data_IF_879416037769
#
_entry.id   IF_879416037769
#
_cell.length_a   1.000
_cell.length_b   1.000
_cell.length_c   1.000
_cell.angle_alpha   90.00
_cell.angle_beta   90.00
_cell.angle_gamma   90.00
#
_symmetry.space_group_name_H-M   'P 1'
#
loop_
_entity.id
_entity.type
_entity.pdbx_description
1 polymer ?
#
# COMPACT_ATOMS: atom_id res chain seq x y z
N UNK A 1 -4.00 11.27 -10.39
CA UNK A 1 -4.29 9.89 -11.04
C UNK A 1 -3.40 9.58 -11.95
N UNK A 2 -3.09 8.14 -12.19
CA UNK A 2 -1.89 7.79 -12.96
C UNK A 2 -3.14 7.19 -14.53
N UNK A 3 -3.03 7.75 -15.59
CA UNK A 3 -3.83 6.99 -16.66
C UNK A 3 -2.37 6.51 -17.78
N UNK A 4 -2.74 4.91 -17.66
CA UNK A 4 -2.28 4.15 -18.79
C UNK A 4 -3.28 4.43 -20.26
N UNK A 5 -2.64 4.51 -21.29
CA UNK A 5 -3.01 4.22 -22.77
C UNK A 5 -2.74 3.30 -23.43
N UNK A 6 -4.12 2.47 -23.14
CA UNK A 6 -3.90 0.69 -23.56
C UNK A 6 -4.71 0.64 -24.90
N UNK A 7 -4.79 1.46 -25.88
CA UNK A 7 -5.89 1.59 -26.51
C UNK A 7 -5.35 0.91 -27.69
N UNK A 8 -3.82 0.61 -27.84
CA UNK A 8 -2.94 0.35 -29.46
C UNK A 8 -1.79 -0.87 -28.77
N UNK A 9 -1.26 -1.68 -29.56
CA UNK A 9 -0.88 -2.46 -29.27
C UNK A 9 0.63 -2.66 -29.05
N UNK A 10 1.13 -0.58 -28.68
CA UNK A 10 2.71 -0.48 -28.84
C UNK A 10 2.31 -0.34 -26.79
N UNK A 11 3.52 0.06 -26.56
CA UNK A 11 3.93 -0.17 -25.12
C UNK A 11 3.18 1.62 -24.68
N UNK A 12 2.52 1.02 -23.57
CA UNK A 12 1.40 1.59 -22.76
C UNK A 12 1.95 2.83 -22.09
N UNK A 13 1.17 3.85 -22.64
CA UNK A 13 1.92 5.20 -22.41
C UNK A 13 1.89 5.51 -20.74
N UNK A 14 1.55 5.30 -20.03
CA UNK A 14 1.76 6.11 -18.32
C UNK A 14 1.93 7.57 -18.01
N UNK A 15 0.59 8.47 -17.77
CA UNK A 15 0.77 10.08 -17.62
C UNK A 15 -0.23 10.30 -16.13
N UNK A 16 0.57 10.93 -15.74
CA UNK A 16 -0.65 11.40 -13.88
C UNK A 16 -1.21 12.75 -14.48
N UNK A 17 -2.15 12.59 -14.13
CA UNK A 17 -3.04 13.52 -14.41
C UNK A 17 -3.90 13.72 -12.76
N UNK A 18 -4.25 15.24 -12.37
CA UNK A 18 -4.27 15.83 -11.37
C UNK A 18 -6.18 15.76 -11.56
N UNK A 19 -6.46 15.04 -10.64
CA UNK A 19 -8.36 15.68 -10.48
C UNK A 19 -8.74 16.68 -9.63
N UNK A 20 -7.56 17.20 -8.92
CA UNK A 20 -8.36 18.05 -7.90
C UNK A 20 -9.01 19.34 -8.71
N UNK A 21 -10.20 19.42 -8.27
CA UNK A 21 -11.35 20.52 -8.32
C UNK A 21 -12.10 19.82 -10.04
N UNK A 22 -11.89 19.15 -10.25
CA UNK A 22 -12.30 18.80 -11.79
C UNK A 22 -13.69 18.31 -11.94
N UNK A 23 -14.47 17.83 -12.15
CA UNK A 23 -15.70 16.93 -12.80
C UNK A 23 -15.29 15.84 -13.31
N UNK A 24 -15.79 14.81 -13.81
CA UNK A 24 -15.62 13.63 -14.36
C UNK A 24 -15.40 14.52 -15.99
N UNK A 25 -16.50 14.96 -16.32
CA UNK A 25 -16.46 16.05 -17.87
C UNK A 25 -15.08 16.63 -17.95
N UNK A 26 -14.46 17.87 -17.01
CA UNK A 26 -13.36 18.41 -17.39
C UNK A 26 -12.33 17.46 -17.52
N UNK A 27 -12.36 16.30 -16.37
CA UNK A 27 -11.11 15.14 -16.75
C UNK A 27 -11.04 14.93 -18.02
N UNK A 28 -12.32 14.22 -18.46
CA UNK A 28 -12.29 13.73 -19.75
C UNK A 28 -12.15 14.48 -20.65
N UNK A 29 -11.93 15.76 -21.01
CA UNK A 29 -11.21 16.60 -21.44
C UNK A 29 -9.62 16.66 -21.48
N UNK A 30 -9.31 16.75 -19.91
CA UNK A 30 -7.69 16.64 -20.06
C UNK A 30 -7.08 15.63 -20.76
N UNK A 31 -8.05 14.27 -20.43
CA UNK A 31 -7.69 12.86 -20.88
C UNK A 31 -7.26 13.43 -22.58
N UNK A 32 -8.28 13.90 -23.34
CA UNK A 32 -8.57 14.26 -24.88
C UNK A 32 -7.20 14.65 -25.00
N UNK A 33 -6.58 15.73 -24.21
CA UNK A 33 -5.76 16.95 -24.82
C UNK A 33 -4.12 15.93 -24.08
N UNK A 34 -4.22 15.42 -23.28
CA UNK A 34 -3.07 14.99 -22.89
C UNK A 34 -2.99 13.85 -23.46
N UNK A 35 -3.50 12.78 -23.88
CA UNK A 35 -3.36 11.46 -24.61
C UNK A 35 -3.55 12.13 -26.48
N UNK A 36 -3.72 13.27 -27.13
CA UNK A 36 -3.77 13.72 -28.22
C UNK A 36 -4.96 12.67 -28.86
N UNK A 37 -6.23 12.34 -28.29
CA UNK A 37 -6.91 11.74 -28.66
C UNK A 37 -8.58 12.40 -29.40
N UNK A 38 -9.08 12.59 -31.05
CA UNK A 38 -9.65 12.99 -31.48
C UNK A 38 -11.04 13.46 -31.06
N UNK A 39 -12.09 14.96 -30.57
CA UNK A 39 -13.08 14.51 -29.72
C UNK A 39 -13.95 13.44 -30.71
N UNK A 40 -14.07 13.31 -31.68
CA UNK A 40 -14.70 12.04 -32.67
C UNK A 40 -14.33 10.74 -31.84
N UNK A 41 -13.16 10.49 -31.06
CA UNK A 41 -13.12 9.04 -31.19
C UNK A 41 -13.33 8.64 -29.55
N UNK A 42 -14.09 7.52 -29.80
CA UNK A 42 -14.57 6.94 -28.53
C UNK A 42 -13.87 6.23 -27.32
N UNK A 43 -13.60 6.54 -26.24
CA UNK A 43 -13.05 5.50 -25.31
C UNK A 43 -13.83 5.48 -23.55
N UNK A 44 -13.10 4.49 -23.03
CA UNK A 44 -13.62 4.49 -21.32
C UNK A 44 -12.34 4.37 -21.03
N UNK A 45 -12.42 5.20 -20.00
CA UNK A 45 -11.85 4.61 -18.73
C UNK A 45 -12.21 3.79 -17.93
N UNK A 46 -11.15 2.68 -17.27
CA UNK A 46 -11.68 1.72 -16.28
C UNK A 46 -10.67 2.25 -15.38
N UNK A 47 -10.91 1.21 -13.85
CA UNK A 47 -10.12 0.68 -12.71
C UNK A 47 -9.29 -0.18 -13.42
N UNK A 48 -8.38 -0.92 -12.39
CA UNK A 48 -7.58 -1.84 -12.71
C UNK A 48 -8.12 -3.29 -12.91
N UNK A 49 -9.39 -3.46 -12.35
CA UNK A 49 -9.99 -4.47 -12.16
C UNK A 49 -11.08 -4.15 -12.57
N UNK A 50 -11.01 -3.53 -13.61
CA UNK A 50 -12.33 -3.28 -15.49
C UNK A 50 -13.01 -2.55 -15.02
N UNK A 51 -13.72 -2.10 -13.75
CA UNK A 51 -15.09 -1.35 -13.59
C UNK A 51 -14.92 0.51 -14.19
N UNK A 52 -16.23 0.44 -14.90
CA UNK A 52 -15.98 1.83 -16.07
C UNK A 52 -15.89 2.87 -15.04
N UNK A 53 -15.41 3.89 -15.33
CA UNK A 53 -15.46 5.42 -14.05
C UNK A 53 -16.27 6.00 -14.91
N UNK A 54 -18.06 5.83 -14.69
CA UNK A 54 -18.85 6.55 -14.74
C UNK A 54 -18.80 7.87 -13.29
N UNK A 55 -19.81 8.45 -13.47
CA UNK A 55 -19.78 10.26 -12.69
C UNK A 55 -19.47 10.03 -10.91
N UNK A 56 -20.76 8.70 -10.57
CA UNK A 56 -19.96 8.45 -9.13
C UNK A 56 -19.08 7.54 -9.17
N UNK A 57 -18.48 6.54 -9.71
CA UNK A 57 -16.97 5.79 -9.33
C UNK A 57 -16.11 6.99 -9.35
N UNK A 58 -16.22 7.63 -10.50
CA UNK A 58 -15.26 8.91 -10.40
C UNK A 58 -15.10 10.24 -8.99
N UNK A 59 -15.99 10.15 -8.37
CA UNK A 59 -15.95 10.84 -7.01
C UNK A 59 -15.16 9.97 -5.85
N UNK A 60 -15.86 8.50 -5.84
CA UNK A 60 -14.82 7.95 -5.41
C UNK A 60 -13.28 7.28 -5.17
N UNK A 61 -12.80 7.83 -6.56
CA UNK A 61 -11.75 7.41 -6.83
C UNK A 61 -10.60 8.38 -5.93
N UNK A 62 -9.52 7.83 -5.43
CA UNK A 62 -9.01 8.76 -3.83
C UNK A 62 -7.86 8.89 -5.34
N UNK A 63 -6.69 9.57 -4.53
CA UNK A 63 -5.76 9.89 -5.18
C UNK A 63 -4.78 8.54 -5.72
N UNK A 64 -3.43 9.26 -6.64
CA UNK A 64 -2.45 8.31 -6.93
C UNK A 64 -2.78 6.48 -7.18
N UNK A 65 -4.27 6.25 -7.72
CA UNK A 65 -4.96 5.52 -8.07
C UNK A 65 -4.52 5.08 -10.35
N UNK A 66 -4.45 4.17 -10.65
CA UNK A 66 -4.14 3.38 -12.00
C UNK A 66 -5.36 3.97 -12.53
N UNK A 67 -5.55 4.22 -13.72
CA UNK A 67 -6.83 3.48 -14.37
C UNK A 67 -6.07 3.46 -16.39
N UNK A 68 -7.43 2.63 -16.47
CA UNK A 68 -6.44 1.99 -18.14
C UNK A 68 -7.95 2.84 -19.24
N UNK A 69 -7.06 3.79 -19.63
CA UNK A 69 -7.96 4.00 -21.36
C UNK A 69 -7.67 2.94 -22.07
N UNK A 70 -9.01 2.66 -22.56
CA UNK A 70 -9.29 1.18 -23.65
C UNK A 70 -10.20 1.91 -24.87
N UNK A 71 -10.13 1.03 -25.75
CA UNK A 71 -11.45 1.32 -26.98
C UNK A 71 -12.66 1.09 -26.40
N UNK A 72 -12.80 -0.17 -25.83
CA UNK A 72 -14.02 -0.52 -25.26
C UNK A 72 -13.30 -1.50 -23.85
N UNK A 73 -14.60 -1.43 -22.88
CA UNK A 73 -14.30 -2.04 -21.84
C UNK A 73 -14.07 -3.98 -21.80
N UNK A 74 -13.94 -4.39 -22.23
CA UNK A 74 -13.77 -6.06 -22.81
C UNK A 74 -12.66 -5.86 -23.30
N UNK A 75 -12.12 -4.78 -24.06
CA UNK A 75 -10.41 -4.82 -25.15
C UNK A 75 -9.89 -5.65 -24.33
N UNK A 76 -8.79 -6.22 -24.75
CA UNK A 76 -7.74 -7.50 -24.29
C UNK A 76 -6.51 -5.91 -23.87
N UNK A 77 -6.19 -6.49 -22.69
CA UNK A 77 -4.65 -5.64 -22.38
C UNK A 77 -3.72 -5.95 -23.84
N UNK A 78 -3.16 -4.82 -24.69
CA UNK A 78 -2.09 -5.47 -25.51
C UNK A 78 -1.11 -5.48 -24.28
N UNK A 79 -0.65 -4.81 -23.64
CA UNK A 79 0.75 -5.49 -23.59
C UNK A 79 0.56 -5.14 -21.73
N UNK A 80 1.29 -6.08 -21.02
CA UNK A 80 1.28 -5.54 -19.06
C UNK A 80 1.30 -4.43 -18.61
N UNK A 81 0.63 -4.00 -17.72
CA UNK A 81 0.76 -2.53 -17.27
C UNK A 81 1.21 -2.55 -16.04
N UNK A 82 1.90 -1.35 -15.05
CA UNK A 82 2.27 -1.71 -14.09
C UNK A 82 1.93 -0.77 -12.70
N UNK A 83 0.76 -1.17 -12.00
CA UNK A 83 0.11 -0.27 -11.37
C UNK A 83 0.98 -0.27 -9.93
N UNK A 84 1.02 1.09 -9.74
CA UNK A 84 1.29 1.89 -8.52
C UNK A 84 0.77 1.90 -7.40
N UNK A 85 1.18 0.46 -6.25
CA UNK A 85 1.07 0.57 -4.99
C UNK A 85 2.03 0.61 -3.70
N UNK A 86 1.22 1.33 -3.01
CA UNK A 86 2.04 1.40 -0.95
C UNK A 86 1.35 0.28 -0.38
N UNK A 87 2.99 -0.65 0.19
CA UNK A 87 2.30 -1.52 0.44
C UNK A 87 3.59 -1.36 2.15
N UNK A 88 3.00 -0.33 2.88
CA UNK A 88 3.77 0.02 3.85
C UNK A 88 3.00 -0.97 5.31
N UNK A 89 4.17 -1.51 5.89
CA UNK A 89 4.11 -2.88 6.78
C UNK A 89 2.74 -1.98 8.02
N UNK A 90 1.65 -2.67 8.47
CA UNK A 90 0.65 -2.34 8.78
C UNK A 90 1.16 -2.56 10.63
N UNK A 91 0.89 -1.44 11.09
CA UNK A 91 1.48 -1.34 12.47
C UNK A 91 1.19 -2.59 13.28
N UNK A 92 0.18 -3.63 13.37
CA UNK A 92 0.25 -4.99 13.51
C UNK A 92 1.25 -5.81 13.65
N UNK A 93 2.36 -5.34 12.24
CA UNK A 93 3.63 -6.22 12.54
C UNK A 93 4.21 -5.66 13.61
N UNK A 94 3.71 -4.32 14.45
CA UNK A 94 4.42 -4.13 15.50
C UNK A 94 3.76 -4.51 16.92
N UNK A 95 2.59 -4.55 16.79
CA UNK A 95 1.88 -4.36 17.97
C UNK A 95 1.49 -6.07 18.57
N UNK A 96 1.20 -6.65 17.30
CA UNK A 96 1.22 -8.16 17.59
C UNK A 96 2.63 -9.23 17.21
N UNK A 97 3.62 -8.70 17.03
CA UNK A 97 4.96 -9.39 16.55
C UNK A 97 5.13 -10.26 17.18
N UNK A 98 4.49 -10.55 19.17
CA UNK A 98 4.35 -11.26 19.74
C UNK A 98 3.53 -12.62 20.16
N UNK A 99 2.40 -12.22 20.11
CA UNK A 99 1.06 -12.31 20.06
C UNK A 99 0.80 -14.18 19.91
N UNK A 100 1.78 -14.30 18.73
CA UNK A 100 1.41 -16.19 18.57
C UNK A 100 2.69 -16.52 18.50
N UNK A 101 3.98 -15.70 18.98
CA UNK A 101 4.92 -16.46 18.56
C UNK A 101 5.37 -17.24 19.66
N UNK A 102 5.17 -16.95 20.95
CA UNK A 102 5.36 -17.88 22.03
C UNK A 102 4.38 -19.35 22.31
N UNK A 103 4.51 -19.98 22.06
CA UNK A 103 3.50 -21.50 21.40
C UNK A 103 4.33 -22.48 22.16
N UNK A 104 4.47 -23.03 23.48
CA UNK A 104 5.09 -23.75 24.18
C UNK A 104 4.21 -25.17 24.56
N UNK A 105 4.31 -26.21 23.80
CA UNK A 105 3.67 -27.72 24.11
C UNK A 105 4.23 -27.79 25.43
N UNK A 106 3.56 -27.72 26.46
CA UNK A 106 3.79 -28.00 28.11
C UNK A 106 4.76 -26.90 28.75
N UNK A 107 5.34 -25.77 28.08
CA UNK A 107 5.74 -24.39 29.13
C UNK A 107 5.16 -23.76 28.93
N UNK A 108 5.75 -22.74 30.05
CA UNK A 108 5.07 -21.21 29.80
C UNK A 108 5.82 -20.04 28.95
N UNK A 109 5.01 -19.26 27.98
CA UNK A 109 5.52 -18.93 27.28
C UNK A 109 6.68 -16.72 27.97
N UNK A 110 5.96 -16.82 28.45
CA UNK A 110 5.94 -15.37 29.29
C UNK A 110 7.93 -15.17 29.48
N UNK A 111 7.94 -16.36 30.44
CA UNK A 111 9.84 -16.81 30.32
C UNK A 111 10.48 -16.31 29.08
N UNK A 112 10.28 -16.37 27.96
CA UNK A 112 10.71 -16.67 26.70
C UNK A 112 10.74 -15.50 26.68
N UNK A 113 9.63 -14.77 26.54
CA UNK A 113 9.63 -13.38 26.15
C UNK A 113 10.65 -11.90 26.81
N UNK A 114 10.88 -12.33 28.35
CA UNK A 114 11.55 -11.74 28.78
C UNK A 114 13.38 -12.56 29.17
N UNK A 115 13.51 -13.38 28.48
CA UNK A 115 15.06 -14.32 27.95
C UNK A 115 15.55 -13.19 26.27
N UNK A 116 14.37 -12.74 25.70
CA UNK A 116 14.87 -12.16 24.58
C UNK A 116 15.30 -10.92 24.95
N UNK A 117 14.66 -10.43 26.00
CA UNK A 117 14.97 -9.08 26.79
C UNK A 117 16.37 -8.70 27.31
N UNK A 118 16.71 -9.99 27.80
CA UNK A 118 18.50 -10.86 28.93
C UNK A 118 18.88 -10.68 27.96
N UNK A 119 18.78 -11.41 26.47
CA UNK A 119 19.65 -11.71 25.49
C UNK A 119 20.11 -10.11 25.02
N UNK A 120 19.39 -9.31 24.44
CA UNK A 120 19.61 -7.59 24.98
C UNK A 120 20.29 -7.12 25.43
N UNK A 121 20.02 -7.04 26.52
CA UNK A 121 21.52 -6.67 27.78
C UNK A 121 22.17 -7.27 27.46
N UNK A 122 22.80 -8.49 27.67
CA UNK A 122 23.68 -9.54 27.75
C UNK A 122 24.56 -8.76 26.46
N UNK A 123 23.98 -8.72 24.93
CA UNK A 123 25.10 -8.31 24.10
C UNK A 123 25.26 -6.86 24.44
N UNK A 124 24.55 -5.62 24.58
CA UNK A 124 24.50 -4.36 25.47
C UNK A 124 25.95 -4.43 26.22
N UNK A 125 25.66 -5.05 27.30
CA UNK A 125 26.98 -5.04 28.30
C UNK A 125 27.98 -5.80 27.86
N UNK A 126 28.16 -6.52 26.89
CA UNK A 126 29.21 -7.46 26.64
C UNK A 126 30.54 -6.47 26.87
N UNK A 127 30.99 -5.27 26.57
CA UNK A 127 32.09 -5.31 26.56
C UNK A 127 32.51 -3.93 28.02
N UNK A 128 31.22 -4.37 28.59
CA UNK A 128 32.05 -3.51 30.41
C UNK A 128 33.05 -4.16 31.00
N UNK A 129 33.44 -2.70 31.47
CA UNK A 129 34.39 -3.59 32.30
C UNK A 129 34.26 -3.58 33.85
N UNK A 130 34.15 -4.76 34.87
CA UNK A 130 33.93 -4.76 36.00
C UNK A 130 32.09 -5.63 35.79
N UNK A 131 31.38 -5.97 36.64
CA UNK A 131 30.05 -6.85 37.06
C UNK A 131 29.07 -5.93 36.06
N UNK A 132 28.88 -6.96 35.03
CA UNK A 132 27.48 -6.93 34.52
C UNK A 132 26.27 -7.15 34.66
N UNK A 133 25.59 -5.93 35.56
CA UNK A 133 24.36 -5.63 36.28
C UNK A 133 22.75 -5.93 35.09
N UNK A 134 21.97 -6.79 35.02
CA UNK A 134 20.79 -7.19 34.23
C UNK A 134 19.68 -6.87 35.34
N UNK A 135 18.70 -6.32 35.77
CA UNK A 135 17.86 -6.17 35.89
C UNK A 135 16.41 -6.27 35.56
N UNK A 136 15.13 -6.98 35.99
CA UNK A 136 14.06 -6.63 35.64
C UNK A 136 13.11 -6.75 37.23
N UNK A 137 12.71 -5.21 36.88
CA UNK A 137 11.70 -4.72 38.09
C UNK A 137 9.87 -4.82 37.67
N UNK A 138 9.48 -5.78 37.98
CA UNK A 138 8.06 -6.11 37.95
C UNK A 138 6.79 -5.09 38.60
N UNK A 139 6.65 -3.94 38.09
CA UNK A 139 5.62 -3.50 38.67
C UNK A 139 4.30 -3.71 38.74
N UNK A 140 4.01 -4.12 39.95
CA UNK A 140 2.35 -4.67 39.79
C UNK A 140 1.55 -3.76 40.91
N UNK A 141 1.99 -3.37 41.98
CA UNK A 141 1.38 -1.72 42.52
C UNK A 141 0.59 -1.60 41.52
N UNK A 142 -0.88 -1.28 42.61
CA UNK A 142 -1.90 -0.44 41.57
C UNK A 142 -2.52 0.61 42.66
N UNK A 143 -1.38 0.97 43.74
CA UNK A 143 -1.79 2.21 44.56
C UNK A 143 -1.55 3.69 43.86
N UNK A 144 -1.76 3.56 42.28
CA UNK A 144 -1.30 5.18 41.96
C UNK A 144 -2.60 5.44 41.06
#
# INVERSE_FOLDING_TARGET
>A
MHVCDCRSESRAVKKTLKKDGLDLKDFLRVVHQEFFISLSETFVLVTTDRTVVNQDKYEELQDGITLWLLQHENQPLPAATEEEIEFVPHFNTLIQSGANEYFAEGHKSLPCAFAELVDNALSATAKNTGVRTIEIRMLFDKTV
#
